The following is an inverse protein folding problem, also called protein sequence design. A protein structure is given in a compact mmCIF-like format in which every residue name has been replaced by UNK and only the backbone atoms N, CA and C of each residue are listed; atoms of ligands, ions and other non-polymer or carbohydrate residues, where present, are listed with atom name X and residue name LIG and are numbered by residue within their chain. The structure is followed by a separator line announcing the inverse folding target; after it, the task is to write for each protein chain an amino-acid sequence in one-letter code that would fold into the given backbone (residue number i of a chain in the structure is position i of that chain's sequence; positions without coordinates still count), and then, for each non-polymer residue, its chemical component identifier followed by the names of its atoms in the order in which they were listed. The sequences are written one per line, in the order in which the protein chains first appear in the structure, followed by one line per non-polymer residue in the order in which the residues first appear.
data_IF_847639897432
#
_entry.id   IF_847639897432
#
_cell.length_a   1.000
_cell.length_b   1.000
_cell.length_c   1.000
_cell.angle_alpha   90.00
_cell.angle_beta   90.00
_cell.angle_gamma   90.00
#
_symmetry.space_group_name_H-M   'P 1'
#
loop_
_entity.id
_entity.type
_entity.pdbx_description
1 polymer ?
#
# COMPACT_ATOMS: atom_id res chain seq x y z
N UNK A 1 -5.46 15.60 8.64
CA UNK A 1 -5.55 14.51 8.84
C UNK A 1 -4.37 13.54 8.00
N UNK A 2 -2.81 14.49 8.28
CA UNK A 2 -2.10 13.45 7.68
C UNK A 2 -1.72 12.40 8.59
N UNK A 3 -1.80 11.85 9.41
CA UNK A 3 -1.81 10.69 10.44
C UNK A 3 -2.34 9.50 9.66
N UNK A 4 -3.58 10.11 8.85
CA UNK A 4 -4.32 8.85 8.36
C UNK A 4 -3.57 8.03 6.94
N UNK A 5 -2.83 8.90 6.07
CA UNK A 5 -2.21 8.54 5.22
C UNK A 5 -1.38 7.60 5.77
N UNK A 6 -0.47 8.25 7.04
CA UNK A 6 0.54 7.46 7.19
C UNK A 6 0.37 6.35 8.22
N UNK A 7 -1.07 6.19 8.66
CA UNK A 7 -1.59 4.51 8.80
C UNK A 7 -1.76 3.58 8.05
N UNK A 8 -2.30 4.26 7.33
CA UNK A 8 -2.35 3.33 6.06
C UNK A 8 -1.49 2.78 5.06
N UNK A 9 0.11 3.58 4.93
CA UNK A 9 1.25 3.11 4.45
C UNK A 9 1.58 2.47 5.67
N UNK A 10 1.45 2.53 6.92
CA UNK A 10 2.44 1.86 7.95
C UNK A 10 1.87 0.26 8.00
N UNK A 11 0.37 0.23 7.83
CA UNK A 11 -0.71 -0.76 7.83
C UNK A 11 -0.46 -1.71 6.70
N UNK A 12 -0.21 -1.35 5.12
CA UNK A 12 0.48 -1.90 3.78
C UNK A 12 1.26 -3.09 4.37
N UNK A 13 2.44 -3.18 5.22
CA UNK A 13 3.11 -3.72 5.19
C UNK A 13 2.91 -4.67 5.74
N UNK A 14 1.82 -4.65 7.33
CA UNK A 14 1.24 -5.38 8.14
C UNK A 14 0.51 -6.51 7.41
N UNK A 15 -0.63 -5.99 6.85
CA UNK A 15 -1.41 -6.46 5.83
C UNK A 15 -0.60 -7.63 5.06
N UNK A 16 0.07 -7.21 4.33
CA UNK A 16 1.09 -8.03 3.25
C UNK A 16 1.75 -9.28 4.13
N UNK A 17 2.00 -8.84 5.12
CA UNK A 17 2.80 -10.13 5.53
C UNK A 17 1.88 -10.84 6.38
N UNK A 18 0.76 -10.74 6.87
CA UNK A 18 -0.63 -11.21 7.55
C UNK A 18 -1.28 -12.29 6.09
N UNK A 19 -1.45 -11.52 5.44
CA UNK A 19 -2.08 -12.63 3.97
C UNK A 19 -1.05 -13.02 3.29
N UNK A 20 0.47 -12.81 3.64
CA UNK A 20 1.69 -13.53 2.75
C UNK A 20 1.72 -13.23 1.51
N UNK A 21 1.47 -11.58 1.23
CA UNK A 21 1.84 -11.28 -0.22
C UNK A 21 2.90 -10.21 -0.35
N UNK A 22 3.13 -10.67 -1.45
CA UNK A 22 4.89 -9.95 -1.75
C UNK A 22 4.52 -8.34 -2.21
N UNK A 23 5.44 -7.32 -2.09
CA UNK A 23 5.51 -6.34 -2.52
C UNK A 23 4.76 -6.32 -3.80
N UNK A 24 5.43 -7.13 -4.75
CA UNK A 24 5.10 -7.32 -6.51
C UNK A 24 3.86 -7.72 -6.65
N UNK A 25 3.60 -8.57 -5.80
CA UNK A 25 2.55 -9.32 -6.09
C UNK A 25 1.17 -8.31 -5.26
N UNK A 26 1.51 -7.60 -4.61
CA UNK A 26 0.38 -6.18 -4.39
C UNK A 26 0.99 -5.35 -5.12
N UNK A 27 1.63 -4.77 -5.63
CA UNK A 27 1.49 -3.99 -7.12
C UNK A 27 0.92 -4.16 -8.26
N UNK A 28 1.16 -5.88 -7.98
CA UNK A 28 0.11 -6.12 -9.33
C UNK A 28 -1.34 -5.72 -9.09
N UNK A 29 -1.50 -6.22 -8.52
CA UNK A 29 -3.10 -6.63 -7.87
C UNK A 29 -3.84 -5.14 -8.10
N UNK A 30 -2.74 -3.62 -7.97
CA UNK A 30 -3.45 -3.03 -8.04
C UNK A 30 -3.00 -2.25 -9.06
N UNK A 31 -2.23 -2.43 -10.00
CA UNK A 31 -1.91 -1.93 -11.49
C UNK A 31 -0.85 -0.82 -10.77
N UNK A 32 0.32 -0.54 -10.10
CA UNK A 32 1.45 0.29 -9.79
C UNK A 32 2.42 -0.76 -9.76
N UNK A 33 3.66 -0.29 -9.91
CA UNK A 33 5.01 -0.65 -9.80
C UNK A 33 4.85 -1.17 -8.22
N UNK A 34 6.39 -1.78 -7.89
CA UNK A 34 6.88 -2.49 -6.77
C UNK A 34 7.20 -1.30 -5.83
N UNK A 35 7.86 -0.67 -6.75
CA UNK A 35 8.73 0.79 -6.03
C UNK A 35 7.39 1.86 -5.58
N UNK A 36 6.27 1.79 -6.00
CA UNK A 36 5.12 2.55 -5.26
C UNK A 36 5.04 2.02 -4.53
N UNK A 37 4.66 0.72 -4.02
CA UNK A 37 4.47 -0.21 -3.14
C UNK A 37 5.19 0.36 -1.75
N UNK A 38 6.76 0.05 -2.07
CA UNK A 38 7.60 -0.09 -1.30
C UNK A 38 8.02 1.58 -1.00
N UNK A 39 7.52 2.55 -1.51
CA UNK A 39 7.46 4.04 -1.70
C UNK A 39 6.47 4.17 -0.21
N UNK A 40 5.21 3.74 -0.51
CA UNK A 40 3.93 3.55 0.47
C UNK A 40 4.51 3.59 1.61
N UNK A 41 4.92 2.05 1.91
CA UNK A 41 5.30 1.61 3.25
C UNK A 41 6.15 2.38 3.63
N UNK A 42 7.12 2.87 2.93
CA UNK A 42 7.90 4.43 3.34
C UNK A 42 7.77 5.43 4.15
N UNK A 43 6.31 5.64 3.84
CA UNK A 43 5.64 6.95 4.05
C UNK A 43 6.02 8.18 3.36
N UNK A 44 6.88 7.84 1.78
CA UNK A 44 7.49 8.84 1.24
C UNK A 44 6.51 9.51 -0.02
N UNK A 45 5.75 8.78 -0.21
CA UNK A 45 4.67 9.17 -1.15
C UNK A 45 3.08 8.88 -0.68
N UNK A 46 2.31 10.21 -0.74
CA UNK A 46 0.91 9.69 -0.59
C UNK A 46 0.05 8.77 -1.85
N UNK A 47 -0.21 7.75 -1.53
CA UNK A 47 -1.39 7.68 -2.12
C UNK A 47 -2.49 8.08 -2.87
N UNK A 48 -3.14 8.49 -4.36
CA UNK A 48 -4.42 8.78 -5.00
C UNK A 48 -5.26 8.57 -3.83
N UNK A 49 -6.41 8.68 -4.02
CA UNK A 49 -7.56 8.24 -3.42
C UNK A 49 -8.32 7.09 -4.20
N UNK A 50 -7.96 6.65 -5.25
CA UNK A 50 -8.32 5.52 -6.01
C UNK A 50 -7.49 4.71 -5.74
N UNK A 51 -6.09 4.91 -5.38
CA UNK A 51 -4.74 3.88 -5.14
C UNK A 51 -5.12 3.46 -3.41
N UNK A 52 -5.35 4.22 -2.74
CA UNK A 52 -5.78 3.65 -1.25
C UNK A 52 -6.85 3.01 -1.78
N UNK A 53 -8.21 3.19 -2.78
CA UNK A 53 -9.29 2.37 -2.81
C UNK A 53 -8.92 1.05 -3.36
N UNK A 54 -8.00 1.18 -3.49
CA UNK A 54 -7.33 -0.19 -4.37
C UNK A 54 -7.17 -1.06 -3.62
N UNK A 55 -6.11 -0.83 -2.62
CA UNK A 55 -5.08 -1.52 -2.03
C UNK A 55 -6.05 -1.54 -0.99
N UNK A 56 -6.81 -1.15 -0.11
CA UNK A 56 -8.08 -1.55 0.53
C UNK A 56 -9.11 -2.67 0.48
N UNK A 57 -9.41 -3.10 -1.07
CA UNK A 57 -9.90 -4.18 -1.51
C UNK A 57 -9.23 -5.42 -1.64
N UNK A 58 -7.85 -5.32 -1.86
CA UNK A 58 -7.30 -6.92 -1.67
C UNK A 58 -7.25 -7.04 -0.34
N UNK A 59 -7.48 -6.04 0.65
CA UNK A 59 -6.98 -6.50 2.03
C UNK A 59 -8.92 -6.55 2.45
#
# INVERSE_FOLDING_TARGET
MVERAGMITNRIKEYRARFDLKQEELARRVGVRRETIGNLEKGRYNPSLVLAWNIAKVF
#
